data_IF_227183364751
#
_entry.id   IF_227183364751
#
_cell.length_a   1.000
_cell.length_b   1.000
_cell.length_c   1.000
_cell.angle_alpha   90.00
_cell.angle_beta   90.00
_cell.angle_gamma   90.00
#
_symmetry.space_group_name_H-M   'P 1'
#
loop_
_entity.id
_entity.type
_entity.pdbx_description
1 polymer ?
#
# COMPACT_ATOMS: atom_id res chain seq x y z
N UNK A 1 -105.98 2.18 12.17
CA UNK A 1 -104.97 2.71 13.22
C UNK A 1 -104.79 1.19 14.47
N UNK A 2 -103.56 0.80 14.79
CA UNK A 2 -102.36 1.25 14.72
C UNK A 2 -101.57 0.47 13.62
N UNK A 3 -101.21 1.18 12.15
CA UNK A 3 -99.96 1.09 11.92
C UNK A 3 -98.67 0.52 12.00
N UNK A 4 -98.61 -0.17 10.41
CA UNK A 4 -96.69 0.16 9.85
C UNK A 4 -95.76 -0.15 10.63
N UNK A 5 -95.47 0.45 11.65
CA UNK A 5 -94.28 0.63 12.57
C UNK A 5 -93.43 -0.91 12.60
N UNK A 6 -94.15 -1.70 13.67
CA UNK A 6 -93.49 -2.72 14.20
C UNK A 6 -92.96 -3.73 13.03
N UNK A 7 -93.39 -3.86 11.73
CA UNK A 7 -93.24 -4.28 11.15
C UNK A 7 -91.46 -3.67 10.23
N UNK A 8 -91.31 -2.24 10.74
CA UNK A 8 -89.85 -1.56 10.11
C UNK A 8 -89.32 -1.41 11.06
N UNK A 9 -89.27 -2.01 12.16
CA UNK A 9 -88.35 -1.86 13.08
C UNK A 9 -87.61 -3.01 12.79
N UNK A 10 -88.39 -4.22 13.25
CA UNK A 10 -87.71 -5.74 13.03
C UNK A 10 -86.94 -5.66 12.06
N UNK A 11 -87.25 -5.28 10.73
CA UNK A 11 -86.26 -5.47 9.56
C UNK A 11 -85.14 -4.56 9.84
N UNK A 12 -85.03 -3.09 9.88
CA UNK A 12 -83.89 -2.50 10.18
C UNK A 12 -82.86 -3.16 11.52
N UNK A 13 -83.45 -3.14 12.59
CA UNK A 13 -82.75 -4.29 13.53
C UNK A 13 -82.28 -5.69 13.27
N UNK A 14 -82.82 -6.57 12.08
CA UNK A 14 -82.07 -7.35 11.84
C UNK A 14 -81.02 -7.23 10.41
N UNK A 15 -80.74 -6.47 10.07
CA UNK A 15 -79.95 -5.75 8.66
C UNK A 15 -79.14 -4.40 9.91
N UNK A 16 -79.30 -4.51 10.79
CA UNK A 16 -77.95 -4.21 12.00
C UNK A 16 -77.46 -4.94 12.17
N UNK A 17 -77.94 -6.45 12.54
CA UNK A 17 -77.39 -7.13 13.42
C UNK A 17 -76.73 -8.26 12.06
N UNK A 18 -77.03 -8.18 10.98
CA UNK A 18 -76.48 -8.98 9.60
C UNK A 18 -75.18 -8.12 9.41
N UNK A 19 -75.17 -6.23 9.26
CA UNK A 19 -74.47 -5.62 9.03
C UNK A 19 -72.99 -5.50 9.95
N UNK A 20 -73.44 -6.14 11.33
CA UNK A 20 -72.35 -6.30 12.51
C UNK A 20 -71.85 -7.23 12.24
N UNK A 21 -72.51 -8.69 12.26
CA UNK A 21 -72.11 -9.70 11.91
C UNK A 21 -70.60 -9.95 10.75
N UNK A 22 -71.60 -9.63 9.89
CA UNK A 22 -70.25 -9.03 8.53
C UNK A 22 -69.07 -8.12 8.95
N UNK A 23 -69.23 -7.17 9.38
CA UNK A 23 -68.04 -6.26 9.81
C UNK A 23 -67.21 -6.80 10.73
N UNK A 24 -67.91 -8.13 11.93
CA UNK A 24 -66.88 -8.75 12.73
C UNK A 24 -66.25 -10.06 11.65
N UNK A 25 -66.94 -10.66 10.72
CA UNK A 25 -66.16 -11.33 10.27
C UNK A 25 -65.47 -11.13 9.47
N UNK A 26 -65.60 -10.03 8.92
CA UNK A 26 -63.88 -9.18 7.71
C UNK A 26 -63.08 -9.14 9.09
N UNK A 27 -63.28 -8.18 10.10
CA UNK A 27 -62.28 -7.97 11.09
C UNK A 27 -61.88 -9.11 11.62
N UNK A 28 -62.44 -10.15 11.41
CA UNK A 28 -61.60 -11.26 12.41
C UNK A 28 -60.63 -11.53 11.00
N UNK A 29 -61.35 -11.99 9.84
CA UNK A 29 -60.70 -12.48 8.52
C UNK A 29 -59.30 -11.66 8.22
N UNK A 30 -59.46 -9.86 8.83
CA UNK A 30 -58.04 -9.21 8.39
C UNK A 30 -57.56 -9.42 9.28
N UNK A 31 -57.66 -9.94 11.05
CA UNK A 31 -57.01 -10.09 11.63
C UNK A 31 -56.32 -11.55 11.65
N UNK A 32 -56.63 -12.53 11.14
CA UNK A 32 -55.97 -13.57 10.90
C UNK A 32 -54.82 -13.67 9.70
N UNK A 33 -55.45 -12.86 8.74
CA UNK A 33 -54.36 -12.41 7.28
C UNK A 33 -53.39 -11.35 7.79
N UNK A 34 -53.32 -10.57 8.88
CA UNK A 34 -52.45 -9.90 9.16
C UNK A 34 -51.42 -10.70 10.44
N UNK A 35 -52.29 -12.15 11.35
CA UNK A 35 -51.27 -12.61 12.28
C UNK A 35 -50.03 -14.04 11.14
N UNK A 36 -50.76 -14.20 9.92
CA UNK A 36 -50.33 -15.06 9.08
C UNK A 36 -48.69 -14.26 8.37
N UNK A 37 -49.46 -13.22 8.00
CA UNK A 37 -48.35 -11.99 7.16
C UNK A 37 -46.89 -11.70 8.26
N UNK A 38 -47.67 -11.22 9.73
CA UNK A 38 -46.58 -10.88 10.59
C UNK A 38 -45.76 -12.60 11.01
N UNK A 39 -45.87 -13.68 11.27
CA UNK A 39 -45.56 -14.55 11.42
C UNK A 39 -44.65 -15.00 10.30
N UNK A 40 -45.47 -14.90 9.01
CA UNK A 40 -44.10 -15.47 7.38
C UNK A 40 -43.14 -14.17 7.54
N UNK A 41 -42.95 -12.62 7.90
CA UNK A 41 -42.24 -11.87 8.36
C UNK A 41 -41.11 -11.73 9.23
N UNK A 42 -41.62 -12.98 10.33
CA UNK A 42 -40.67 -12.75 11.60
C UNK A 42 -39.92 -14.04 11.68
N UNK A 43 -40.07 -15.09 10.71
CA UNK A 43 -39.09 -16.09 10.46
C UNK A 43 -37.61 -16.31 10.86
N UNK A 44 -36.43 -15.99 11.55
CA UNK A 44 -35.50 -15.92 10.79
C UNK A 44 -35.25 -16.69 9.88
N UNK A 45 -34.63 -16.37 8.80
CA UNK A 45 -33.96 -16.93 7.63
C UNK A 45 -32.76 -18.13 8.68
N UNK A 46 -33.38 -18.75 8.75
CA UNK A 46 -32.31 -20.18 9.35
C UNK A 46 -31.90 -20.09 7.89
N UNK A 47 -30.47 -19.73 7.89
CA UNK A 47 -29.36 -19.56 6.82
C UNK A 47 -29.28 -21.28 6.72
N UNK A 48 -29.69 -21.84 5.52
CA UNK A 48 -28.81 -23.37 5.72
C UNK A 48 -27.63 -23.26 5.38
N UNK A 49 -26.74 -24.02 6.19
CA UNK A 49 -25.49 -24.00 6.50
C UNK A 49 -25.07 -24.37 4.75
N UNK A 50 -24.69 -23.21 4.29
CA UNK A 50 -23.98 -23.46 2.64
C UNK A 50 -22.57 -24.55 2.72
N UNK A 51 -23.02 -25.87 2.85
CA UNK A 51 -22.40 -26.97 2.24
C UNK A 51 -21.23 -26.31 1.38
N UNK A 52 -20.14 -25.42 1.31
CA UNK A 52 -19.69 -25.19 0.62
C UNK A 52 -19.04 -26.66 0.03
N UNK A 53 -19.89 -27.35 -1.10
CA UNK A 53 -19.40 -28.67 -1.59
C UNK A 53 -17.85 -28.42 -2.21
N UNK A 54 -16.95 -28.72 -1.99
CA UNK A 54 -15.24 -28.83 -2.08
C UNK A 54 -15.64 -28.94 -3.78
N UNK A 55 -15.90 -28.09 -4.68
CA UNK A 55 -15.59 -28.57 -5.66
C UNK A 55 -14.17 -28.96 -6.08
N UNK A 56 -13.80 -30.05 -6.84
CA UNK A 56 -12.79 -30.74 -6.93
C UNK A 56 -12.08 -29.48 -7.83
N UNK A 57 -10.56 -29.20 -7.38
CA UNK A 57 -9.85 -28.31 -8.51
C UNK A 57 -10.05 -28.68 -10.09
N UNK A 58 -10.63 -27.63 -10.39
CA UNK A 58 -10.86 -27.44 -11.62
C UNK A 58 -9.40 -27.73 -12.54
N UNK A 59 -9.65 -28.75 -13.29
CA UNK A 59 -8.26 -29.05 -13.86
C UNK A 59 -8.52 -28.02 -15.18
N UNK A 60 -7.76 -26.89 -14.70
CA UNK A 60 -7.37 -26.07 -16.13
C UNK A 60 -6.39 -26.64 -16.98
N UNK A 61 -7.37 -27.22 -18.58
CA UNK A 61 -6.29 -27.67 -19.12
C UNK A 61 -5.64 -26.13 -20.21
N UNK A 62 -4.12 -26.29 -20.58
CA UNK A 62 -3.63 -25.09 -20.90
C UNK A 62 -4.25 -25.48 -23.16
N UNK A 63 -4.46 -24.27 -23.31
CA UNK A 63 -5.62 -24.14 -24.22
C UNK A 63 -4.02 -24.83 -25.56
N UNK A 64 -5.21 -25.59 -26.54
CA UNK A 64 -4.06 -26.16 -27.91
C UNK A 64 -2.95 -25.51 -28.26
N UNK A 65 -2.16 -25.32 -28.56
CA UNK A 65 -0.93 -24.66 -29.40
C UNK A 65 -0.08 -23.50 -27.69
N UNK A 66 -0.68 -23.57 -26.59
CA UNK A 66 0.27 -22.72 -25.74
C UNK A 66 0.28 -23.43 -24.46
N UNK A 67 1.15 -23.78 -24.23
CA UNK A 67 1.82 -24.92 -22.68
C UNK A 67 1.47 -25.66 -22.50
N UNK A 68 1.78 -26.46 -21.84
CA UNK A 68 1.26 -27.82 -21.27
C UNK A 68 0.63 -27.75 -19.94
N UNK A 69 -0.14 -29.07 -19.41
CA UNK A 69 -0.74 -28.59 -18.23
C UNK A 69 0.67 -28.94 -17.52
N UNK A 70 -0.11 -28.15 -15.67
CA UNK A 70 0.96 -27.96 -14.56
C UNK A 70 0.69 -29.85 -14.01
N UNK A 71 2.14 -30.15 -13.37
CA UNK A 71 1.88 -31.33 -13.12
C UNK A 71 1.54 -31.03 -11.62
N UNK A 72 1.33 -32.21 -10.73
CA UNK A 72 1.28 -32.14 -9.20
C UNK A 72 1.90 -31.67 -8.78
N UNK A 73 3.00 -32.05 -8.98
CA UNK A 73 4.63 -31.94 -8.12
C UNK A 73 4.57 -30.09 -8.08
N UNK A 74 4.89 -29.47 -9.85
CA UNK A 74 4.78 -28.34 -9.83
C UNK A 74 3.61 -27.52 -9.09
N UNK A 75 2.29 -28.09 -8.83
CA UNK A 75 1.16 -27.14 -8.14
C UNK A 75 1.36 -27.59 -6.78
N UNK A 76 1.96 -28.28 -6.17
CA UNK A 76 2.28 -29.29 -4.93
C UNK A 76 3.42 -27.82 -4.48
N UNK A 77 4.31 -27.49 -5.68
CA UNK A 77 6.11 -26.41 -5.14
C UNK A 77 5.56 -24.94 -5.25
N UNK A 78 4.20 -24.82 -6.01
CA UNK A 78 4.13 -23.27 -5.87
C UNK A 78 3.14 -23.13 -5.57
N UNK A 79 1.71 -23.42 -4.84
CA UNK A 79 0.87 -23.69 -4.59
C UNK A 79 0.80 -23.51 -2.90
N UNK A 80 1.67 -22.63 -2.12
CA UNK A 80 1.52 -22.87 -0.67
C UNK A 80 0.57 -21.94 -0.58
N UNK A 81 -0.18 -21.40 -1.10
CA UNK A 81 -0.87 -20.23 -0.38
C UNK A 81 -1.72 -21.00 0.62
N UNK A 82 -1.67 -19.83 2.07
CA UNK A 82 -2.47 -20.22 3.39
C UNK A 82 -3.92 -18.67 3.16
N UNK A 83 -5.39 -19.65 2.53
CA UNK A 83 -6.17 -17.96 2.57
C UNK A 83 -6.53 -18.04 3.81
N UNK A 84 -7.69 -16.74 3.98
CA UNK A 84 -7.95 -16.76 5.22
C UNK A 84 -9.46 -17.23 5.98
N UNK A 85 -9.63 -18.43 5.10
CA UNK A 85 -10.11 -19.26 5.67
C UNK A 85 -9.40 -20.72 5.78
N UNK A 86 -8.25 -20.68 6.03
CA UNK A 86 -7.20 -21.85 6.37
C UNK A 86 -7.12 -22.80 5.08
N UNK A 87 -7.62 -22.95 3.54
CA UNK A 87 -7.34 -23.93 3.04
C UNK A 87 -6.00 -23.19 2.39
N UNK A 88 -5.46 -24.46 2.03
CA UNK A 88 -3.67 -24.82 1.80
C UNK A 88 -3.05 -24.71 3.19
N UNK A 89 -3.63 -24.60 4.44
CA UNK A 89 -2.87 -24.71 5.70
C UNK A 89 -1.97 -26.30 6.17
N UNK A 90 -1.03 -26.54 5.76
CA UNK A 90 -0.33 -27.63 6.16
C UNK A 90 -0.54 -27.95 7.75
N UNK A 91 -0.50 -29.25 8.10
CA UNK A 91 -0.38 -29.32 9.65
C UNK A 91 0.95 -29.38 10.19
N UNK A 92 0.56 -28.68 11.70
CA UNK A 92 1.73 -28.41 12.42
C UNK A 92 1.75 -27.63 13.56
N UNK A 93 2.31 -27.26 14.32
CA UNK A 93 1.85 -26.54 15.66
C UNK A 93 3.95 -26.02 16.16
N UNK A 94 3.55 -25.12 16.64
CA UNK A 94 4.56 -23.94 17.07
C UNK A 94 4.17 -23.74 18.47
N UNK A 95 5.44 -23.53 19.56
CA UNK A 95 5.72 -22.81 20.62
C UNK A 95 6.07 -21.41 20.81
N UNK A 96 5.54 -20.35 21.28
CA UNK A 96 5.73 -18.90 21.56
C UNK A 96 7.41 -19.52 21.38
N UNK A 97 7.98 -20.06 23.22
CA UNK A 97 9.21 -20.24 23.42
C UNK A 97 10.25 -20.49 22.52
N UNK A 98 9.68 -21.46 21.80
CA UNK A 98 10.18 -21.90 20.12
C UNK A 98 10.65 -20.50 18.82
N UNK A 99 9.40 -20.41 19.11
CA UNK A 99 9.28 -19.31 18.25
C UNK A 99 10.11 -18.09 18.55
N UNK A 100 10.51 -17.72 19.54
CA UNK A 100 11.38 -16.62 20.02
C UNK A 100 13.31 -16.82 19.99
N UNK A 101 13.57 -18.27 19.88
CA UNK A 101 14.59 -18.82 20.16
C UNK A 101 14.90 -18.17 18.60
N UNK A 102 13.75 -18.91 17.51
CA UNK A 102 13.86 -18.93 15.85
C UNK A 102 13.70 -17.68 15.81
N UNK A 103 13.02 -17.03 16.21
CA UNK A 103 13.06 -15.21 15.59
C UNK A 103 14.69 -14.66 16.13
N UNK A 104 14.77 -14.96 16.80
CA UNK A 104 16.64 -14.28 18.11
C UNK A 104 17.85 -14.93 17.03
N UNK A 105 17.36 -15.84 16.34
CA UNK A 105 18.40 -16.60 15.18
C UNK A 105 18.00 -16.31 13.51
N UNK A 106 17.12 -15.65 13.60
CA UNK A 106 16.69 -15.83 12.17
C UNK A 106 16.20 -14.12 11.49
N UNK A 107 15.53 -13.72 12.49
CA UNK A 107 14.71 -12.68 12.20
C UNK A 107 15.24 -11.21 12.89
N UNK A 108 15.54 -11.46 14.17
CA UNK A 108 16.02 -9.69 14.72
C UNK A 108 17.10 -9.13 14.57
N UNK A 109 17.81 -9.25 13.59
CA UNK A 109 18.98 -8.44 12.98
C UNK A 109 18.81 -7.67 11.97
N UNK A 110 16.94 -7.71 11.68
CA UNK A 110 16.28 -7.01 10.71
C UNK A 110 15.04 -6.45 11.35
N UNK A 111 14.43 -6.68 12.56
CA UNK A 111 13.05 -6.50 13.04
C UNK A 111 13.14 -6.40 14.57
N UNK A 112 14.37 -6.20 15.49
CA UNK A 112 14.84 -6.11 16.42
C UNK A 112 14.63 -7.63 17.45
N UNK A 113 14.45 -7.45 18.50
CA UNK A 113 14.18 -8.77 19.48
C UNK A 113 13.02 -8.99 19.79
N UNK A 114 12.22 -7.63 20.09
CA UNK A 114 10.65 -7.49 20.49
C UNK A 114 10.01 -6.96 19.03
N UNK A 115 10.28 -7.08 17.75
CA UNK A 115 9.52 -6.63 16.85
C UNK A 115 9.57 -4.95 16.34
N UNK A 116 10.29 -4.34 17.22
CA UNK A 116 10.56 -2.92 17.19
C UNK A 116 11.04 -2.54 15.82
N UNK A 117 11.74 -3.18 15.28
CA UNK A 117 12.17 -2.80 14.33
C UNK A 117 13.88 -2.31 14.32
N UNK A 118 14.56 -1.92 13.02
CA UNK A 118 15.79 -0.67 13.31
C UNK A 118 15.49 0.83 12.99
N UNK A 119 16.05 1.36 12.38
CA UNK A 119 16.02 2.67 11.86
C UNK A 119 15.35 2.46 10.09
N UNK A 120 15.71 1.33 9.77
CA UNK A 120 15.26 1.16 8.22
C UNK A 120 14.00 0.64 8.15
N UNK A 121 13.54 -0.18 8.66
CA UNK A 121 12.49 -1.48 8.87
C UNK A 121 11.44 -0.48 9.40
N UNK A 122 10.04 -1.01 9.27
CA UNK A 122 8.92 -0.84 10.30
C UNK A 122 8.88 -1.56 11.29
N UNK A 123 8.54 -1.66 12.40
CA UNK A 123 7.87 -1.85 13.31
C UNK A 123 6.86 -2.94 13.21
N UNK A 124 6.91 -4.39 13.47
CA UNK A 124 5.94 -5.69 13.38
C UNK A 124 4.81 -5.44 14.63
N UNK A 125 5.34 -4.98 15.56
CA UNK A 125 4.40 -5.05 16.69
C UNK A 125 4.33 -3.54 17.34
N UNK A 126 3.44 -3.18 18.25
CA UNK A 126 3.03 -2.11 18.78
C UNK A 126 1.91 -1.58 18.15
N UNK A 127 1.24 -0.33 19.02
CA UNK A 127 0.23 0.58 18.40
C UNK A 127 -0.92 -0.41 18.67
N UNK A 128 -1.47 -1.66 19.06
CA UNK A 128 -2.40 -2.25 19.15
C UNK A 128 -2.98 -2.23 20.77
N UNK A 129 -4.07 -2.57 21.19
CA UNK A 129 -4.66 -2.52 22.53
C UNK A 129 -5.36 -3.99 22.81
N UNK A 130 -5.49 -4.27 24.08
CA UNK A 130 -6.36 -4.97 24.38
C UNK A 130 -7.86 -5.08 23.71
N UNK A 131 -8.25 -3.77 23.67
CA UNK A 131 -9.95 -2.90 23.19
C UNK A 131 -10.13 -3.13 21.59
N UNK A 132 -8.74 -2.77 21.51
CA UNK A 132 -8.76 -2.96 19.79
C UNK A 132 -8.91 -4.81 19.46
N UNK A 133 -8.17 -5.91 20.08
CA UNK A 133 -8.36 -6.97 19.98
C UNK A 133 -10.44 -7.05 20.56
N UNK A 134 -10.72 -6.85 21.11
CA UNK A 134 -12.13 -6.88 21.59
C UNK A 134 -13.34 -6.40 20.29
N UNK A 135 -12.38 -5.25 20.15
CA UNK A 135 -14.17 -4.62 18.70
C UNK A 135 -13.02 -4.94 17.43
N UNK A 136 -11.79 -5.64 17.40
CA UNK A 136 -11.20 -6.02 15.63
C UNK A 136 -11.09 -4.78 14.77
N UNK A 137 -11.07 -3.52 15.90
CA UNK A 137 -10.76 -1.99 15.00
C UNK A 137 -9.89 -1.57 15.92
N UNK A 138 -8.49 -1.63 15.31
CA UNK A 138 -7.31 -0.69 15.68
C UNK A 138 -7.68 0.91 15.89
N UNK A 139 -7.95 1.69 16.62
CA UNK A 139 -8.34 2.98 16.63
C UNK A 139 -7.17 3.39 16.45
N UNK A 140 -5.92 3.59 16.98
CA UNK A 140 -4.54 4.43 16.82
C UNK A 140 -4.81 4.54 15.38
N UNK A 141 -4.89 3.73 14.08
CA UNK A 141 -5.16 4.13 12.63
C UNK A 141 -6.29 5.15 12.65
N UNK A 142 -7.20 5.42 13.03
CA UNK A 142 -8.30 6.50 12.90
C UNK A 142 -7.59 8.02 13.88
N UNK A 143 -7.08 7.69 14.78
CA UNK A 143 -6.76 9.01 15.47
C UNK A 143 -5.13 9.44 14.61
N UNK A 144 -4.68 8.68 14.23
CA UNK A 144 -3.56 9.11 13.69
C UNK A 144 -2.47 9.58 15.02
N UNK A 145 -2.58 9.12 15.92
CA UNK A 145 -2.04 9.26 17.31
C UNK A 145 -0.55 8.10 16.98
N UNK A 146 -0.41 7.37 16.49
CA UNK A 146 1.04 6.91 16.24
C UNK A 146 1.94 6.80 15.18
N UNK A 147 2.82 7.17 16.15
CA UNK A 147 4.02 8.01 14.80
C UNK A 147 4.34 6.81 13.49
N UNK A 148 4.59 5.43 13.96
CA UNK A 148 4.67 4.45 12.84
C UNK A 148 3.58 3.74 12.98
N UNK A 149 3.11 3.02 11.67
CA UNK A 149 1.79 1.76 11.79
C UNK A 149 2.95 0.67 11.92
N UNK A 150 2.58 -0.11 12.67
CA UNK A 150 2.69 -1.86 12.20
C UNK A 150 2.25 -2.98 11.71
N UNK A 151 2.63 -3.73 12.20
CA UNK A 151 1.86 -5.03 10.86
C UNK A 151 1.09 -5.50 12.01
N UNK A 152 1.16 -5.92 12.99
CA UNK A 152 -0.11 -5.91 13.93
C UNK A 152 -1.44 -5.04 13.80
N UNK A 153 -1.17 -3.77 13.47
CA UNK A 153 -2.12 -2.37 13.39
C UNK A 153 -2.64 -2.79 12.54
N UNK A 154 -2.18 -3.04 11.12
CA UNK A 154 -3.03 -3.48 9.69
C UNK A 154 -3.38 -4.97 9.25
N UNK A 155 -2.58 -5.40 9.51
CA UNK A 155 -3.38 -7.06 8.98
C UNK A 155 -4.53 -7.66 9.50
N UNK A 156 -5.14 -7.88 8.82
CA UNK A 156 -6.60 -8.19 9.44
C UNK A 156 -7.10 -10.08 9.77
N UNK A 157 -5.96 -10.36 9.24
CA UNK A 157 -5.93 -11.87 9.49
C UNK A 157 -4.58 -12.73 9.46
N UNK A 158 -4.47 -13.70 10.65
CA UNK A 158 -3.48 -14.55 10.82
C UNK A 158 -2.75 -15.44 9.92
N UNK A 159 -3.69 -15.49 8.83
CA UNK A 159 -2.94 -16.35 7.84
C UNK A 159 -1.96 -15.39 6.95
N UNK A 160 -2.34 -14.59 6.60
CA UNK A 160 -1.67 -13.36 5.91
C UNK A 160 -0.16 -13.91 6.78
N UNK A 161 -0.17 -13.62 8.01
CA UNK A 161 0.94 -13.14 8.62
C UNK A 161 2.10 -14.64 8.60
N UNK A 162 1.12 -15.73 8.34
CA UNK A 162 1.78 -16.93 8.51
C UNK A 162 2.44 -17.65 7.42
N UNK A 163 1.64 -17.22 6.00
CA UNK A 163 1.86 -17.11 4.31
C UNK A 163 3.08 -16.62 4.02
N UNK A 164 3.06 -15.04 4.77
CA UNK A 164 4.16 -14.31 4.19
C UNK A 164 5.58 -14.94 4.70
N UNK A 165 5.59 -15.39 5.76
CA UNK A 165 6.57 -15.52 6.72
C UNK A 165 7.07 -17.28 6.10
N UNK A 166 6.15 -18.24 5.62
CA UNK A 166 6.74 -19.33 5.10
C UNK A 166 6.89 -19.12 3.59
N UNK A 167 6.24 -18.19 3.01
CA UNK A 167 7.08 -17.50 1.30
C UNK A 167 7.54 -16.31 1.15
N UNK A 168 7.78 -15.79 1.94
CA UNK A 168 8.89 -14.38 1.69
C UNK A 168 9.96 -14.16 2.32
N UNK A 169 9.83 -15.08 4.12
CA UNK A 169 10.61 -14.92 5.14
C UNK A 169 11.72 -16.46 5.35
N UNK A 170 13.05 -15.88 6.14
CA UNK A 170 13.66 -14.73 5.78
C UNK A 170 14.18 -14.23 5.00
N UNK A 171 14.22 -13.06 5.11
CA UNK A 171 14.41 -11.97 3.58
C UNK A 171 15.45 -12.62 2.77
N UNK A 172 16.89 -13.46 3.41
CA UNK A 172 17.87 -13.64 2.80
C UNK A 172 17.66 -15.34 2.40
N UNK A 173 16.71 -15.63 2.85
CA UNK A 173 16.20 -17.47 2.47
C UNK A 173 14.92 -17.23 2.83
N UNK A 174 13.86 -17.27 1.42
CA UNK A 174 12.63 -17.43 1.65
C UNK A 174 12.36 -18.92 1.67
N UNK A 175 11.11 -19.00 2.01
CA UNK A 175 11.09 -20.96 1.82
C UNK A 175 12.03 -21.52 2.89
N UNK A 176 12.94 -21.18 3.71
CA UNK A 176 13.62 -21.98 4.65
C UNK A 176 13.14 -23.00 5.30
N UNK A 177 11.86 -22.29 6.11
CA UNK A 177 11.58 -22.72 7.35
C UNK A 177 10.02 -23.56 7.13
N UNK A 178 10.46 -24.49 7.83
CA UNK A 178 9.19 -25.87 8.01
C UNK A 178 7.93 -25.10 8.54
N UNK A 179 6.53 -25.63 8.32
CA UNK A 179 5.40 -25.40 9.05
C UNK A 179 5.43 -25.10 10.46
N UNK A 180 6.23 -26.01 11.18
CA UNK A 180 6.51 -25.67 12.64
C UNK A 180 7.24 -24.84 12.74
N UNK A 181 8.05 -24.49 12.42
CA UNK A 181 9.11 -23.09 12.52
C UNK A 181 8.23 -21.92 12.28
N UNK A 182 7.16 -21.94 11.46
CA UNK A 182 6.39 -21.01 10.75
C UNK A 182 5.61 -20.62 12.06
N UNK A 183 4.66 -21.91 12.22
CA UNK A 183 3.68 -21.72 13.13
C UNK A 183 4.57 -21.14 14.82
N UNK A 184 5.77 -21.80 14.88
CA UNK A 184 6.50 -21.32 16.04
C UNK A 184 6.55 -19.30 16.40
N UNK A 185 6.92 -19.18 15.09
CA UNK A 185 7.57 -17.68 14.91
C UNK A 185 6.30 -16.65 15.17
N UNK A 186 5.37 -17.46 14.46
CA UNK A 186 3.89 -16.80 14.26
C UNK A 186 3.09 -16.26 15.54
N UNK A 187 3.58 -17.81 16.41
CA UNK A 187 3.05 -17.52 17.79
C UNK A 187 3.76 -16.30 18.65
N UNK A 188 5.34 -16.47 18.73
CA UNK A 188 5.69 -15.53 18.69
C UNK A 188 5.50 -13.85 18.63
N UNK A 189 5.34 -13.44 17.45
CA UNK A 189 4.67 -12.55 17.07
C UNK A 189 3.38 -11.73 17.31
N UNK A 190 1.85 -12.68 17.62
CA UNK A 190 1.28 -12.58 18.02
C UNK A 190 1.73 -12.54 19.59
N UNK A 191 2.10 -13.33 20.27
CA UNK A 191 2.60 -12.77 21.78
C UNK A 191 3.19 -12.08 21.54
N UNK A 192 4.47 -10.74 21.24
CA UNK A 192 4.56 -10.01 21.14
C UNK A 192 3.50 -8.76 21.15
N UNK A 193 2.66 -9.31 20.60
CA UNK A 193 1.25 -8.06 20.34
C UNK A 193 0.06 -8.40 21.48
N UNK A 194 0.36 -8.85 22.16
CA UNK A 194 -0.07 -9.65 23.21
C UNK A 194 -1.60 -10.17 22.97
N UNK A 195 -1.81 -10.64 22.04
CA UNK A 195 -2.86 -11.71 21.15
C UNK A 195 -2.65 -12.94 21.82
N UNK A 196 -1.71 -13.58 22.09
CA UNK A 196 -2.12 -14.67 22.68
C UNK A 196 -1.17 -14.73 23.92
N UNK A 197 -1.22 -15.79 25.06
CA UNK A 197 -0.14 -15.76 26.44
C UNK A 197 1.37 -16.47 26.18
N UNK A 198 2.04 -16.32 26.67
CA UNK A 198 3.50 -16.76 26.91
C UNK A 198 3.71 -18.00 26.51
N UNK A 199 2.91 -19.26 26.74
CA UNK A 199 2.90 -20.30 27.10
C UNK A 199 2.12 -20.95 26.21
N UNK A 200 1.41 -20.36 24.87
CA UNK A 200 0.83 -20.66 23.89
C UNK A 200 1.11 -21.23 23.00
N UNK A 201 0.59 -22.26 22.18
CA UNK A 201 1.32 -23.05 21.17
C UNK A 201 -0.08 -22.87 19.90
N UNK A 202 0.35 -22.67 18.60
CA UNK A 202 0.02 -22.18 17.76
C UNK A 202 0.02 -23.96 16.53
N UNK A 203 -1.54 -23.96 16.18
CA UNK A 203 -1.18 -25.39 15.50
C UNK A 203 -2.69 -24.61 14.46
N UNK A 204 -2.06 -26.08 13.21
CA UNK A 204 -3.27 -25.82 12.29
C UNK A 204 -4.99 -26.18 12.64
N UNK A 205 -5.33 -26.32 14.08
CA UNK A 205 -6.05 -26.50 14.78
C UNK A 205 -6.41 -25.58 15.74
N UNK A 206 -5.86 -24.70 16.27
CA UNK A 206 -6.44 -24.03 16.80
C UNK A 206 -6.04 -21.99 16.14
N UNK A 207 -5.66 -21.99 14.79
CA UNK A 207 -4.88 -20.56 13.84
C UNK A 207 -6.70 -19.60 13.74
N UNK A 208 -7.21 -20.84 13.86
CA UNK A 208 -9.07 -20.16 13.05
C UNK A 208 -9.53 -19.30 13.82
N UNK A 209 -9.30 -19.63 15.64
CA UNK A 209 -9.91 -18.81 16.82
C UNK A 209 -8.68 -17.83 16.99
N UNK A 210 -7.46 -17.97 17.05
CA UNK A 210 -6.60 -17.10 17.16
C UNK A 210 -6.87 -15.48 15.87
N UNK A 211 -7.27 -16.10 14.70
CA UNK A 211 -7.35 -14.99 13.63
C UNK A 211 -8.92 -14.14 14.11
N UNK A 212 -9.52 -15.33 15.44
CA UNK A 212 -11.12 -13.67 15.98
C UNK A 212 -10.09 -12.71 16.94
N UNK A 213 -8.91 -12.84 17.40
CA UNK A 213 -8.06 -12.47 17.69
C UNK A 213 -7.62 -11.32 17.48
N UNK A 214 -7.48 -11.10 15.94
CA UNK A 214 -6.32 -9.91 15.49
C UNK A 214 -7.18 -8.82 15.71
N UNK A 215 -5.92 -7.72 16.05
CA UNK A 215 -6.62 -6.07 16.21
C UNK A 215 -7.48 -5.51 15.65
N UNK A 216 -6.88 -6.32 14.32
CA UNK A 216 -7.63 -4.90 13.01
C UNK A 216 -8.26 -5.78 12.40
N UNK A 217 -9.05 -7.03 12.97
CA UNK A 217 -10.21 -7.63 12.16
C UNK A 217 -11.02 -7.63 11.10
N UNK A 218 -11.75 -6.58 11.70
CA UNK A 218 -13.03 -5.76 11.12
C UNK A 218 -12.68 -4.75 10.44
N UNK A 219 -11.33 -4.10 10.32
CA UNK A 219 -10.76 -2.79 10.23
C UNK A 219 -10.85 -2.29 8.53
N UNK A 220 -10.93 -3.74 7.61
CA UNK A 220 -10.96 -3.36 6.12
C UNK A 220 -12.27 -3.45 5.38
N UNK A 221 -12.20 -2.30 4.58
CA UNK A 221 -13.82 -2.68 3.82
C UNK A 221 -13.86 -2.90 2.22
N UNK A 222 -14.40 -3.45 1.67
CA UNK A 222 -14.57 -3.38 0.01
C UNK A 222 -14.95 -1.81 -0.35
N UNK A 223 -16.12 -1.06 0.35
CA UNK A 223 -16.62 0.11 0.09
C UNK A 223 -15.19 1.13 -0.18
N UNK A 224 -15.09 1.60 -1.24
CA UNK A 224 -13.76 2.30 -1.22
C UNK A 224 -14.35 3.62 -1.94
N UNK A 225 -15.53 4.25 -2.31
CA UNK A 225 -16.19 4.80 -2.91
C UNK A 225 -15.53 5.66 -4.37
N UNK A 226 -14.57 4.96 -4.89
CA UNK A 226 -13.79 5.87 -5.51
C UNK A 226 -13.69 4.48 -7.08
N UNK A 227 -14.20 3.60 -6.99
CA UNK A 227 -14.26 2.39 -8.32
C UNK A 227 -15.48 1.69 -8.87
N UNK A 228 -16.41 2.14 -8.10
CA UNK A 228 -17.88 1.45 -8.73
C UNK A 228 -18.88 2.63 -9.28
N UNK A 229 -19.28 2.06 -10.65
CA UNK A 229 -20.08 3.32 -11.38
C UNK A 229 -21.27 3.28 -10.75
N UNK A 230 -21.63 4.49 -10.23
CA UNK A 230 -22.95 4.34 -9.16
C UNK A 230 -22.56 4.78 -7.75
N UNK A 231 -21.46 4.77 -7.60
CA UNK A 231 -20.97 5.38 -5.74
C UNK A 231 -21.16 6.67 -5.75
N UNK A 232 -21.84 6.98 -4.57
CA UNK A 232 -21.45 8.19 -4.15
C UNK A 232 -19.74 9.05 -4.04
N UNK A 233 -19.44 9.91 -5.21
CA UNK A 233 -17.88 10.40 -4.79
C UNK A 233 -17.79 10.73 -3.49
N UNK A 234 -16.69 10.73 -2.78
CA UNK A 234 -16.00 11.01 -1.52
C UNK A 234 -15.72 12.22 -2.12
N UNK A 235 -15.45 12.80 -2.81
CA UNK A 235 -15.40 14.59 -3.15
C UNK A 235 -17.04 15.12 -3.91
N UNK A 236 -17.30 16.03 -3.58
CA UNK A 236 -18.22 16.54 -4.35
C UNK A 236 -17.81 18.18 -5.41
N UNK A 237 -17.02 17.91 -5.78
CA UNK A 237 -15.81 19.16 -6.22
C UNK A 237 -16.70 19.59 -7.77
N UNK A 238 -17.34 20.16 -7.78
CA UNK A 238 -17.28 20.92 -8.73
C UNK A 238 -16.46 21.61 -9.62
N UNK A 239 -15.95 21.48 -11.20
CA UNK A 239 -15.33 21.48 -11.61
C UNK A 239 -14.88 23.58 -11.38
N UNK A 240 -14.35 24.39 -11.42
CA UNK A 240 -14.51 25.57 -11.43
C UNK A 240 -14.49 25.54 -13.14
N UNK A 241 -14.99 26.75 -14.08
CA UNK A 241 -15.07 26.48 -15.61
C UNK A 241 -14.63 27.79 -15.79
N UNK A 242 -15.25 29.21 -14.60
CA UNK A 242 -14.86 30.65 -15.13
C UNK A 242 -14.75 31.26 -13.74
N UNK A 243 -13.50 32.30 -14.08
CA UNK A 243 -12.99 32.82 -12.93
C UNK A 243 -12.41 32.63 -11.69
N UNK A 244 -11.88 30.87 -11.33
CA UNK A 244 -11.37 30.41 -11.21
C UNK A 244 -10.66 31.15 -9.54
N UNK A 245 -10.35 31.23 -8.51
CA UNK A 245 -9.19 31.44 -7.60
C UNK A 245 -8.01 31.08 -8.16
N UNK A 246 -7.13 32.06 -8.10
CA UNK A 246 -5.68 31.84 -8.90
C UNK A 246 -4.94 30.52 -7.68
N UNK A 247 -4.70 29.52 -8.63
CA UNK A 247 -3.59 28.86 -7.17
C UNK A 247 -2.87 29.90 -6.64
N UNK A 248 -2.88 29.67 -5.96
CA UNK A 248 -2.03 30.18 -4.52
C UNK A 248 -0.39 30.24 -4.49
N UNK A 249 0.07 30.74 -3.56
CA UNK A 249 1.32 30.13 -3.67
C UNK A 249 2.11 28.98 -3.64
N UNK A 250 2.97 28.73 -4.91
CA UNK A 250 3.88 27.63 -4.12
C UNK A 250 3.96 27.36 -2.70
N UNK A 251 3.29 26.13 -2.54
CA UNK A 251 3.53 25.92 -1.12
C UNK A 251 5.04 24.65 -0.96
N UNK A 252 5.16 23.75 -2.13
CA UNK A 252 5.99 22.40 -2.14
C UNK A 252 6.21 22.36 -3.12
N UNK A 253 7.75 22.23 -3.75
CA UNK A 253 8.43 22.11 -4.87
C UNK A 253 9.15 21.20 -4.33
N UNK A 254 9.74 20.61 -5.97
CA UNK A 254 10.37 19.86 -5.97
C UNK A 254 12.54 19.98 -5.13
N UNK A 255 13.20 19.73 -4.53
CA UNK A 255 14.62 20.31 -4.43
C UNK A 255 15.21 19.83 -4.98
N UNK A 256 16.35 20.69 -5.34
CA UNK A 256 17.18 20.94 -6.96
C UNK A 256 17.98 19.83 -7.29
N UNK A 257 17.95 18.93 -6.08
CA UNK A 257 18.66 17.50 -6.54
C UNK A 257 17.67 16.33 -7.39
N UNK A 258 16.60 16.84 -7.04
CA UNK A 258 15.41 15.53 -7.40
C UNK A 258 14.45 16.02 -8.68
N UNK A 259 14.84 17.49 -9.09
CA UNK A 259 14.01 17.76 -10.59
C UNK A 259 13.98 17.22 -11.58
N UNK A 260 15.36 17.05 -11.67
CA UNK A 260 16.22 16.53 -12.79
C UNK A 260 16.80 15.01 -12.88
N UNK A 261 16.36 14.51 -11.25
CA UNK A 261 17.02 13.30 -11.12
C UNK A 261 16.96 12.04 -11.72
N UNK A 262 15.19 12.35 -13.03
CA UNK A 262 15.15 11.01 -14.21
C UNK A 262 14.71 11.89 -15.43
N UNK A 263 15.51 13.34 -15.65
CA UNK A 263 15.33 13.62 -16.85
C UNK A 263 14.23 14.78 -16.76
N UNK A 264 14.51 15.64 -17.99
CA UNK A 264 13.45 16.56 -18.17
C UNK A 264 12.07 16.46 -17.80
N UNK A 265 11.33 16.75 -16.65
CA UNK A 265 9.80 16.47 -16.70
C UNK A 265 9.19 16.77 -17.81
N UNK A 266 9.40 18.20 -18.54
CA UNK A 266 8.78 18.37 -19.89
C UNK A 266 8.39 18.01 -21.06
N UNK A 267 9.61 16.96 -21.17
CA UNK A 267 9.48 16.34 -22.12
C UNK A 267 8.73 14.76 -21.78
N UNK A 268 8.63 14.40 -20.46
CA UNK A 268 7.95 13.34 -19.95
C UNK A 268 6.65 13.25 -20.14
N UNK A 269 5.83 14.51 -20.00
CA UNK A 269 4.48 14.56 -20.35
C UNK A 269 3.87 15.31 -21.48
N UNK A 270 2.32 14.89 -21.67
CA UNK A 270 2.01 15.76 -23.26
C UNK A 270 1.66 16.90 -22.53
N UNK A 271 1.56 18.11 -23.61
CA UNK A 271 1.60 19.10 -23.75
C UNK A 271 0.25 19.80 -24.09
N UNK A 272 -0.60 18.25 -24.07
CA UNK A 272 -1.82 18.54 -24.23
C UNK A 272 -2.80 17.93 -22.82
N UNK A 273 -3.27 18.39 -21.66
CA UNK A 273 -3.52 17.33 -20.76
C UNK A 273 -3.81 18.72 -19.30
N UNK A 274 -4.92 18.14 -18.55
CA UNK A 274 -4.81 18.91 -17.39
C UNK A 274 -3.47 19.02 -16.66
N UNK A 275 -2.35 18.16 -17.16
CA UNK A 275 -0.66 18.04 -16.06
C UNK A 275 0.27 18.47 -17.08
N UNK A 276 0.46 19.64 -17.03
CA UNK A 276 2.10 20.35 -18.30
C UNK A 276 2.88 19.95 -17.16
N UNK A 277 3.95 19.46 -18.27
CA UNK A 277 5.50 19.20 -17.68
C UNK A 277 5.91 20.44 -17.48
N UNK A 278 7.27 20.66 -16.53
CA UNK A 278 7.99 22.21 -16.47
C UNK A 278 9.34 21.52 -16.94
N UNK A 279 9.85 22.33 -17.23
CA UNK A 279 11.42 22.23 -17.42
C UNK A 279 12.46 21.80 -16.74
N UNK A 280 12.33 20.94 -16.27
CA UNK A 280 13.45 20.61 -14.70
C UNK A 280 14.83 21.55 -14.85
N UNK A 281 15.18 21.85 -15.86
CA UNK A 281 17.08 22.41 -16.01
C UNK A 281 16.76 23.39 -15.62
N UNK A 282 15.26 24.79 -15.39
CA UNK A 282 15.13 26.10 -15.05
C UNK A 282 15.29 25.69 -13.62
N UNK A 283 15.20 26.76 -12.89
CA UNK A 283 15.42 27.20 -11.45
C UNK A 283 14.21 26.77 -10.76
N UNK A 284 13.59 26.43 -9.83
CA UNK A 284 12.44 26.25 -9.24
C UNK A 284 11.24 27.46 -9.44
N UNK A 285 10.37 27.10 -9.72
CA UNK A 285 8.91 28.17 -9.72
C UNK A 285 8.87 28.90 -8.63
N UNK A 286 9.11 29.58 -8.42
CA UNK A 286 8.89 30.85 -7.07
C UNK A 286 7.06 31.74 -7.42
N UNK A 287 6.64 31.85 -5.96
CA UNK A 287 5.60 32.78 -5.90
C UNK A 287 4.61 32.36 -6.32
N UNK A 288 3.93 33.88 -7.11
CA UNK A 288 2.74 33.28 -7.78
C UNK A 288 2.35 32.52 -9.18
N UNK A 289 1.08 31.91 -9.05
CA UNK A 289 0.95 31.18 -10.62
C UNK A 289 0.98 32.05 -11.50
N UNK A 290 0.53 33.77 -11.68
CA UNK A 290 0.59 34.91 -12.40
C UNK A 290 1.74 35.00 -12.95
N UNK A 291 2.44 35.12 -12.09
CA UNK A 291 4.45 35.03 -12.41
C UNK A 291 4.99 33.89 -12.44
N UNK A 292 4.78 32.98 -12.65
CA UNK A 292 4.90 31.69 -13.41
C UNK A 292 4.60 31.23 -14.54
N UNK A 293 3.51 32.31 -14.68
CA UNK A 293 2.83 31.58 -15.97
C UNK A 293 3.41 31.86 -17.57
N UNK A 294 4.22 32.94 -17.50
CA UNK A 294 5.11 33.16 -19.04
C UNK A 294 6.02 32.38 -18.80
N UNK A 295 6.85 31.75 -18.36
CA UNK A 295 7.85 30.33 -17.94
C UNK A 295 7.41 29.54 -18.65
N UNK A 296 5.97 28.87 -17.94
CA UNK A 296 5.33 27.54 -18.44
C UNK A 296 4.69 27.79 -19.76
N UNK A 297 4.30 28.99 -20.81
CA UNK A 297 4.10 29.08 -21.67
C UNK A 297 5.35 29.00 -22.36
N UNK A 298 6.20 29.74 -22.18
CA UNK A 298 7.56 29.66 -23.01
C UNK A 298 8.01 27.80 -23.40
N UNK A 299 7.92 26.99 -22.14
CA UNK A 299 8.25 25.57 -22.05
C UNK A 299 7.51 25.04 -23.19
N UNK A 300 6.41 25.42 -22.58
CA UNK A 300 5.43 24.56 -23.63
C UNK A 300 5.11 24.91 -25.24
N UNK A 301 5.47 26.12 -25.20
CA UNK A 301 6.48 26.38 -26.96
C UNK A 301 7.28 25.81 -27.48
N UNK A 302 8.31 26.12 -26.75
CA UNK A 302 9.38 25.08 -26.89
C UNK A 302 9.28 23.93 -26.87
N UNK A 303 8.69 23.28 -26.05
CA UNK A 303 8.06 21.54 -26.33
C UNK A 303 7.59 21.33 -27.89
N UNK A 304 6.65 21.98 -28.26
CA UNK A 304 6.01 22.20 -29.53
C UNK A 304 6.71 22.68 -31.08
N UNK A 305 7.82 22.78 -30.79
CA UNK A 305 8.72 23.80 -31.98
C UNK A 305 8.67 24.88 -31.87
N UNK A 306 7.71 25.60 -31.37
CA UNK A 306 7.68 27.36 -31.55
C UNK A 306 8.12 27.98 -31.17
N UNK A 307 8.33 28.81 -32.23
CA UNK A 307 9.36 30.27 -31.34
C UNK A 307 8.36 31.15 -30.54
N UNK A 308 8.26 31.57 -29.45
CA UNK A 308 7.70 32.59 -28.79
C UNK A 308 8.66 33.89 -28.85
N UNK A 309 8.02 34.61 -29.44
CA UNK A 309 8.45 36.31 -29.83
C UNK A 309 9.12 36.74 -28.78
N UNK A 310 8.72 36.58 -28.07
CA UNK A 310 9.43 37.07 -26.45
C UNK A 310 10.03 36.48 -25.55
N UNK A 311 11.00 35.50 -25.90
CA UNK A 311 12.27 35.00 -25.09
C UNK A 311 13.39 35.62 -25.13
N UNK A 312 13.87 36.17 -24.08
CA UNK A 312 15.33 36.45 -23.97
C UNK A 312 16.43 35.02 -23.96
N UNK A 313 17.35 35.68 -24.78
CA UNK A 313 18.62 34.34 -25.64
C UNK A 313 19.08 34.14 -24.33
N UNK A 314 18.82 32.62 -23.91
CA UNK A 314 19.45 31.71 -22.98
C UNK A 314 20.57 31.26 -23.76
N UNK A 315 21.93 31.95 -23.67
CA UNK A 315 23.05 30.99 -23.87
C UNK A 315 23.24 29.69 -23.05
N UNK A 316 22.39 28.35 -23.84
CA UNK A 316 22.88 27.02 -23.36
C UNK A 316 24.50 26.88 -22.99
N UNK A 317 24.64 26.90 -21.64
CA UNK A 317 25.96 26.16 -21.54
C UNK A 317 25.66 24.97 -21.85
N UNK A 318 26.86 24.22 -22.44
CA UNK A 318 26.88 22.70 -22.58
C UNK A 318 27.10 22.06 -21.41
N UNK A 319 26.25 21.48 -20.69
CA UNK A 319 26.61 20.76 -19.80
C UNK A 319 27.59 19.23 -20.57
N UNK A 320 29.06 19.61 -19.66
CA UNK A 320 29.80 18.38 -20.37
C UNK A 320 29.77 16.90 -20.25
N UNK A 321 30.30 16.42 -21.30
CA UNK A 321 29.91 15.21 -22.16
C UNK A 321 30.07 14.17 -20.78
N UNK A 322 31.03 14.91 -19.42
CA UNK A 322 31.04 13.60 -18.43
C UNK A 322 30.27 13.37 -17.40
N UNK A 323 29.05 14.82 -17.14
CA UNK A 323 28.19 15.14 -16.23
C UNK A 323 26.87 13.66 -17.05
N UNK A 324 27.02 13.74 -18.29
CA UNK A 324 26.15 12.61 -19.16
C UNK A 324 26.62 11.42 -18.96
N UNK A 325 28.20 11.19 -18.93
CA UNK A 325 28.54 9.96 -18.54
C UNK A 325 28.59 9.33 -17.09
N UNK A 326 28.60 10.14 -16.29
CA UNK A 326 28.04 9.81 -14.51
C UNK A 326 26.96 9.26 -14.33
N UNK A 327 25.56 9.83 -15.12
CA UNK A 327 24.27 10.05 -15.05
C UNK A 327 24.16 8.38 -15.89
N UNK A 328 25.00 8.00 -16.91
CA UNK A 328 24.50 7.20 -17.82
C UNK A 328 25.25 5.54 -16.92
N UNK A 329 26.06 5.78 -16.28
CA UNK A 329 26.65 4.85 -15.23
C UNK A 329 26.45 4.79 -13.52
N UNK A 330 25.00 5.35 -13.68
CA UNK A 330 24.05 5.39 -12.44
C UNK A 330 24.91 5.94 -11.21
N UNK A 331 25.79 7.04 -11.55
CA UNK A 331 26.80 7.70 -10.11
C UNK A 331 25.96 8.79 -9.57
N UNK A 332 24.68 9.31 -10.50
CA UNK A 332 24.06 10.51 -9.90
C UNK A 332 22.82 10.11 -9.12
N UNK A 333 22.27 8.75 -8.81
CA UNK A 333 21.82 8.08 -8.28
C UNK A 333 21.92 8.07 -6.53
N UNK A 334 23.47 7.68 -6.53
CA UNK A 334 23.80 7.90 -4.65
C UNK A 334 24.61 9.02 -4.79
N UNK A 335 25.27 10.14 -5.27
CA UNK A 335 25.95 11.35 -5.36
C UNK A 335 25.36 12.64 -6.06
N UNK A 336 25.52 13.94 -5.57
CA UNK A 336 24.93 14.58 -6.34
C UNK A 336 26.17 15.70 -6.83
N UNK A 337 26.37 16.76 -7.78
CA UNK A 337 27.17 17.21 -7.94
C UNK A 337 27.78 18.64 -6.92
N UNK A 338 26.64 19.29 -6.35
CA UNK A 338 27.07 20.17 -5.34
C UNK A 338 26.48 20.03 -4.12
N UNK A 339 25.23 18.87 -4.52
CA UNK A 339 24.48 18.21 -3.16
C UNK A 339 25.00 17.01 -2.36
N UNK A 340 25.07 16.79 -1.15
CA UNK A 340 24.96 15.58 -0.62
C UNK A 340 23.54 14.65 -1.15
N UNK A 341 23.99 13.52 -1.18
CA UNK A 341 22.62 12.31 -1.19
C UNK A 341 23.08 11.20 -0.49
N UNK A 342 23.06 9.96 -1.22
CA UNK A 342 23.24 8.60 -0.06
C UNK A 342 24.58 8.99 0.06
N UNK A 343 25.50 9.52 -1.03
CA UNK A 343 27.14 9.64 -0.58
C UNK A 343 27.01 11.09 -0.84
N UNK A 344 28.68 11.33 -0.57
CA UNK A 344 29.12 12.61 -1.13
C UNK A 344 29.09 13.73 -1.88
N UNK A 345 28.55 14.75 -2.09
CA UNK A 345 28.79 15.47 -3.45
C UNK A 345 29.93 15.32 -3.87
N UNK A 346 29.67 15.58 -5.18
CA UNK A 346 31.37 16.04 -5.63
C UNK A 346 32.19 16.58 -5.69
N UNK A 347 31.22 17.85 -5.38
CA UNK A 347 31.86 18.93 -5.09
C UNK A 347 32.87 18.96 -3.23
N UNK A 348 32.03 18.05 -2.53
CA UNK A 348 32.84 17.65 -1.82
C UNK A 348 34.14 16.93 -1.27
N UNK A 349 33.67 16.07 -2.44
CA UNK A 349 34.76 14.83 -3.02
C UNK A 349 36.02 15.50 -3.52
N UNK A 350 35.64 16.75 -4.67
CA UNK A 350 37.24 17.94 -5.15
C UNK A 350 37.25 18.56 -3.80
N UNK A 351 36.76 19.13 -2.82
CA UNK A 351 37.24 19.33 -1.88
C UNK A 351 38.10 19.08 -1.21
N UNK A 352 37.64 17.67 -0.74
CA UNK A 352 38.44 17.16 0.24
C UNK A 352 40.03 16.36 0.40
N UNK A 353 39.66 16.02 -1.53
CA UNK A 353 40.96 15.49 -2.11
C UNK A 353 41.51 16.54 -2.97
N UNK A 354 41.29 17.60 -2.97
CA UNK A 354 41.99 18.99 -3.27
C UNK A 354 43.30 19.34 -2.78
N UNK A 355 44.53 19.30 -4.34
CA UNK A 355 45.45 19.52 -4.03
C UNK A 355 46.65 17.86 -3.87
N UNK A 356 46.06 17.38 -3.50
CA UNK A 356 46.27 15.74 -3.37
C UNK A 356 47.14 14.87 -4.32
N UNK A 357 48.33 14.55 -5.02
CA UNK A 357 48.83 14.29 -5.89
C UNK A 357 48.72 12.59 -6.56
N UNK A 358 47.66 12.27 -5.58
CA UNK A 358 47.42 10.70 -5.69
C UNK A 358 46.04 10.93 -5.77
N UNK A 359 45.56 11.29 -5.57
CA UNK A 359 44.00 11.55 -5.30
C UNK A 359 43.17 10.79 -6.28
N UNK A 360 43.61 11.13 -7.52
CA UNK A 360 42.90 10.25 -9.21
C UNK A 360 43.24 8.64 -8.29
N UNK A 361 44.04 8.50 -8.47
CA UNK A 361 44.38 6.56 -8.28
C UNK A 361 43.94 6.01 -7.20
N UNK A 362 43.73 6.74 -6.00
CA UNK A 362 43.10 6.63 -4.31
C UNK A 362 41.23 6.46 -4.82
N UNK A 363 40.95 7.22 -5.69
CA UNK A 363 39.84 7.51 -6.02
C UNK A 363 39.17 6.60 -6.94
N UNK A 364 39.76 6.01 -7.71
CA UNK A 364 39.43 5.22 -9.22
C UNK A 364 39.61 3.70 -8.32
N UNK A 365 40.69 3.23 -7.40
CA UNK A 365 40.77 2.42 -7.04
C UNK A 365 39.63 2.05 -5.73
N UNK A 366 38.79 3.10 -4.67
CA UNK A 366 38.10 2.75 -3.93
C UNK A 366 36.58 2.94 -4.93
N UNK A 367 36.37 3.57 -6.11
CA UNK A 367 35.51 3.40 -6.92
C UNK A 367 35.22 2.38 -7.13
N UNK A 368 35.88 1.01 -7.54
CA UNK A 368 36.17 -0.34 -8.31
C UNK A 368 36.18 -1.05 -7.07
N UNK A 369 36.94 -0.88 -5.89
CA UNK A 369 36.46 -1.96 -4.67
C UNK A 369 35.56 -2.06 -3.97
N UNK A 370 35.09 -0.37 -3.83
CA UNK A 370 33.86 0.11 -3.04
C UNK A 370 34.14 0.37 -1.20
N UNK A 371 33.30 0.12 -0.65
CA UNK A 371 33.95 0.48 0.94
C UNK A 371 33.28 1.66 1.94
N UNK A 372 33.73 1.25 2.96
CA UNK A 372 32.98 2.20 3.69
C UNK A 372 33.85 2.85 4.39
N UNK A 373 33.54 3.90 6.28
CA UNK A 373 34.17 4.13 6.68
C UNK A 373 35.01 6.08 6.29
N UNK A 374 35.26 6.37 4.72
CA UNK A 374 35.66 7.56 4.57
C UNK A 374 34.85 8.93 5.42
N UNK A 375 33.00 8.67 4.66
CA UNK A 375 32.55 9.49 4.62
C UNK A 375 31.04 9.31 5.54
N UNK A 376 30.69 8.08 6.31
CA UNK A 376 29.93 7.68 7.25
C UNK A 376 29.82 5.92 7.12
N UNK A 377 28.94 5.72 7.88
CA UNK A 377 28.37 4.28 8.10
C UNK A 377 27.95 3.70 7.02
N UNK A 378 27.88 4.37 5.69
CA UNK A 378 26.76 3.91 4.67
C UNK A 378 27.68 3.46 3.72
N UNK A 379 28.29 2.02 3.15
CA UNK A 379 29.15 1.87 2.69
C UNK A 379 28.89 2.23 0.78
N UNK A 380 29.91 2.36 0.09
CA UNK A 380 29.97 2.66 -1.42
C UNK A 380 29.91 0.83 -2.26
N UNK A 381 28.77 0.76 -2.21
CA UNK A 381 29.09 -0.67 -3.31
C UNK A 381 30.19 -0.11 -4.63
N UNK A 382 30.90 -1.64 -5.02
CA UNK A 382 32.25 -1.46 -5.53
C UNK A 382 31.06 -1.41 -7.11
N UNK A 383 32.04 -0.74 -8.35
CA UNK A 383 31.27 -0.20 -9.44
C UNK A 383 32.29 -1.11 -10.61
N UNK A 384 32.31 -2.50 -10.32
CA UNK A 384 33.30 -3.33 -11.35
C UNK A 384 32.92 -3.15 -12.47
N UNK A 385 31.47 -2.77 -12.77
CA UNK A 385 31.23 -3.28 -13.77
C UNK A 385 31.18 -1.75 -14.90
N UNK A 386 32.24 -0.94 -14.43
CA UNK A 386 31.94 0.53 -15.29
C UNK A 386 33.79 0.30 -15.53
N UNK A 387 33.98 1.12 -16.83
CA UNK A 387 35.16 0.97 -17.46
C UNK A 387 35.95 1.63 -16.70
N UNK A 388 37.32 1.24 -16.10
CA UNK A 388 37.99 1.78 -15.66
C UNK A 388 38.84 3.04 -16.45
N UNK A 389 38.37 3.35 -17.28
CA UNK A 389 38.88 4.11 -18.42
C UNK A 389 37.54 6.05 -18.02
N UNK A 390 36.65 5.28 -17.93
CA UNK A 390 35.46 6.29 -17.74
C UNK A 390 35.05 6.98 -16.30
N UNK A 391 35.50 5.75 -15.23
CA UNK A 391 35.91 5.57 -13.92
C UNK A 391 36.81 7.07 -13.67
N UNK A 392 38.04 6.92 -14.27
CA UNK A 392 39.27 8.18 -14.20
C UNK A 392 38.94 9.27 -15.32
N UNK A 393 38.14 9.54 -16.28
CA UNK A 393 37.43 10.29 -16.60
C UNK A 393 36.35 11.06 -16.03
N UNK A 394 35.90 10.79 -14.91
CA UNK A 394 34.63 11.26 -14.23
C UNK A 394 35.49 11.52 -13.27
N UNK A 395 36.44 10.56 -12.44
CA UNK A 395 37.07 11.45 -11.08
C UNK A 395 38.21 12.27 -11.44
N UNK A 396 39.00 12.76 -12.59
CA UNK A 396 38.95 13.91 -13.23
C UNK A 396 38.44 15.06 -13.26
N UNK A 397 37.07 14.63 -13.84
CA UNK A 397 36.17 16.27 -13.55
C UNK A 397 35.74 16.21 -12.45
N UNK A 398 35.65 15.17 -11.60
CA UNK A 398 34.92 15.25 -9.75
C UNK A 398 35.91 16.59 -9.13
N UNK A 399 37.70 15.73 -9.72
CA UNK A 399 38.74 16.73 -8.68
C UNK A 399 38.94 18.10 -9.49
N UNK A 400 38.32 18.54 -10.66
CA UNK A 400 38.12 19.92 -11.65
C UNK A 400 36.88 20.79 -10.98
N UNK A 401 36.61 19.73 -9.97
CA UNK A 401 35.27 20.97 -9.41
C UNK A 401 33.58 20.49 -9.83
N UNK A 402 33.46 19.65 -11.07
CA UNK A 402 32.40 19.22 -11.50
C UNK A 402 31.20 19.92 -12.30
N UNK A 403 31.90 20.48 -13.17
CA UNK A 403 31.39 21.88 -13.63
C UNK A 403 31.66 21.78 -15.24
#
# INVERSE_FOLDING_TARGET
MFTSIERKLSRHMLRRIQVAIIALLWASALALAALTVVAWLSAPAKAAPVSVSQTAPVKIKAPAGIGRDATPAELSAWDIDVRPDFKGLPKGQGSVADGQKLFDARCASCHGTFGESNEVFNPLVGGTTADDIKTGHVASLRANNQPVRTTLMKVDTVSTIWDYIRRAMPWNAPRSLTPDEVYAVTAYILNLGEIVPADFVLSDKNIADVQKLMPNRNGMTRSHGMWRVGDKPDTHNKACMQDCPEAGIVTSALPAYARDAHGDLAAQNRVVGPVRGVDTKLPPLSGTAAQNASVRKTAALVTLGMTSPDAPAQTAAATSSVATLADKNGCLACHGVTDKKIGPAFSEVAAKYHGQSDATEKLVAKIRAGGAGNWGSMPMPPQAQVAETDVRTMVDWILRGAH
#
